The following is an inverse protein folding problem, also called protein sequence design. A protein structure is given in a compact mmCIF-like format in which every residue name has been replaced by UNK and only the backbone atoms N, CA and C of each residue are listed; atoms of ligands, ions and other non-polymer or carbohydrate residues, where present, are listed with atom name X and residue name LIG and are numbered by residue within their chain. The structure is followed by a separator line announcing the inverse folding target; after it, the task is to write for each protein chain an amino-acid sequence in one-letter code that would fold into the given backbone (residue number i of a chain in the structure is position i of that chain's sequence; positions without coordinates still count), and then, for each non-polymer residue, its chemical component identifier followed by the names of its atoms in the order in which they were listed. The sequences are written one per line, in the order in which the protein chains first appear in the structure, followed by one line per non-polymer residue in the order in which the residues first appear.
data_IF_690560634700
#
_entry.id   IF_690560634700
#
_cell.length_a   1.000
_cell.length_b   1.000
_cell.length_c   1.000
_cell.angle_alpha   90.00
_cell.angle_beta   90.00
_cell.angle_gamma   90.00
#
_symmetry.space_group_name_H-M   'P 1'
#
loop_
_entity.id
_entity.type
_entity.pdbx_description
1 polymer ?
#
# COMPACT_ATOMS: atom_id res chain seq x y z
N UNK A 1 0.52 -28.62 -12.26
CA UNK A 1 1.28 -27.28 -11.63
C UNK A 1 -0.45 -26.60 -11.42
N UNK A 2 -1.38 -26.91 -12.53
CA UNK A 2 -2.53 -26.31 -11.70
C UNK A 2 -3.41 -26.61 -10.74
N UNK A 3 -3.39 -27.83 -10.55
CA UNK A 3 -3.80 -28.94 -8.92
C UNK A 3 -3.47 -28.63 -7.95
N UNK A 4 -1.81 -28.35 -7.81
CA UNK A 4 -1.19 -27.93 -7.07
C UNK A 4 -1.74 -26.78 -6.07
N UNK A 5 -1.94 -25.35 -7.06
CA UNK A 5 -2.35 -23.93 -7.13
C UNK A 5 -3.90 -24.20 -6.80
N UNK A 6 -4.98 -24.87 -7.10
CA UNK A 6 -6.01 -24.92 -6.64
C UNK A 6 -6.01 -25.69 -5.20
N UNK A 7 -5.10 -26.93 -4.78
CA UNK A 7 -5.29 -26.96 -3.60
C UNK A 7 -4.53 -26.17 -2.68
N UNK A 8 -3.52 -25.06 -3.16
CA UNK A 8 -3.18 -24.23 -2.03
C UNK A 8 -4.21 -23.14 -1.63
N UNK A 9 -4.92 -22.87 -3.14
CA UNK A 9 -6.00 -21.91 -2.65
C UNK A 9 -7.46 -22.45 -2.05
N UNK A 10 -7.76 -23.86 -2.23
CA UNK A 10 -8.76 -24.47 -1.46
C UNK A 10 -8.13 -24.19 0.02
N UNK A 11 -7.33 -24.53 0.62
CA UNK A 11 -6.95 -24.55 1.81
C UNK A 11 -6.41 -22.99 2.74
N UNK A 12 -6.55 -21.98 1.85
CA UNK A 12 -6.96 -20.63 2.32
C UNK A 12 -8.38 -20.55 2.35
N UNK A 13 -8.85 -20.81 1.21
CA UNK A 13 -10.77 -20.25 1.13
C UNK A 13 -11.72 -21.23 1.89
N UNK A 14 -11.29 -22.85 2.28
CA UNK A 14 -11.87 -23.22 3.71
C UNK A 14 -12.06 -22.90 4.75
N UNK A 15 -10.48 -22.04 5.13
CA UNK A 15 -10.66 -21.61 6.64
C UNK A 15 -11.54 -20.34 6.51
N UNK A 16 -12.34 -20.69 7.77
CA UNK A 16 -13.65 -19.64 8.07
C UNK A 16 -13.11 -18.46 8.21
N UNK A 17 -11.64 -17.88 9.04
CA UNK A 17 -11.12 -16.83 8.80
C UNK A 17 -10.53 -16.29 8.32
N UNK A 18 -10.62 -16.67 6.79
CA UNK A 18 -10.41 -16.36 5.43
C UNK A 18 -11.49 -15.20 5.06
N UNK A 19 -13.03 -15.78 5.71
CA UNK A 19 -14.20 -14.90 4.83
C UNK A 19 -14.29 -13.95 6.24
N UNK A 20 -13.79 -14.27 7.29
CA UNK A 20 -13.56 -12.72 8.17
C UNK A 20 -13.00 -11.90 7.84
N UNK A 21 -11.76 -12.48 7.29
CA UNK A 21 -10.95 -11.48 6.95
C UNK A 21 -11.41 -10.21 6.00
N UNK A 22 -12.13 -10.62 4.41
CA UNK A 22 -12.66 -10.27 3.54
C UNK A 22 -13.76 -9.63 4.35
N UNK A 23 -14.88 -9.91 5.23
CA UNK A 23 -16.06 -9.27 5.13
C UNK A 23 -15.39 -8.23 6.10
N UNK A 24 -14.39 -8.76 7.18
CA UNK A 24 -13.82 -7.52 8.39
C UNK A 24 -13.08 -6.47 7.24
N UNK A 25 -12.77 -6.32 6.18
CA UNK A 25 -11.86 -5.28 5.32
C UNK A 25 -13.04 -4.48 4.92
N UNK A 26 -14.54 -5.47 4.40
CA UNK A 26 -15.60 -4.07 3.67
C UNK A 26 -15.91 -3.34 4.78
N UNK A 27 -16.04 -4.31 6.48
CA UNK A 27 -16.38 -2.93 7.07
C UNK A 27 -15.39 -1.91 7.68
N UNK A 28 -14.41 -2.42 7.41
CA UNK A 28 -13.08 -1.36 7.88
C UNK A 28 -13.18 0.09 6.54
N UNK A 29 -12.97 -0.46 5.29
CA UNK A 29 -13.21 0.58 4.38
C UNK A 29 -14.58 1.25 4.29
N UNK A 30 -16.09 0.44 5.23
CA UNK A 30 -16.96 1.40 5.21
C UNK A 30 -17.00 2.30 6.22
N UNK A 31 -16.67 2.00 7.68
CA UNK A 31 -16.08 2.47 8.12
C UNK A 31 -15.14 3.79 8.42
N UNK A 32 -14.07 3.52 7.75
CA UNK A 32 -13.07 4.16 7.33
C UNK A 32 -13.41 5.54 6.45
N UNK A 33 -13.97 5.22 5.36
CA UNK A 33 -14.63 6.37 4.69
C UNK A 33 -15.77 7.60 5.39
N UNK A 34 -17.07 6.56 5.82
CA UNK A 34 -17.71 7.09 6.81
C UNK A 34 -16.80 7.97 7.55
N UNK A 35 -16.07 7.66 8.72
CA UNK A 35 -15.45 8.56 9.56
C UNK A 35 -14.64 9.85 8.51
N UNK A 36 -14.37 9.78 7.48
CA UNK A 36 -13.68 10.78 6.78
C UNK A 36 -14.57 11.68 6.67
N UNK A 37 -15.69 11.38 5.90
CA UNK A 37 -16.77 11.80 6.06
C UNK A 37 -17.54 12.88 7.25
N UNK A 38 -17.31 12.39 8.26
CA UNK A 38 -17.31 12.82 9.71
C UNK A 38 -16.61 14.04 10.13
N UNK A 39 -14.78 13.48 10.27
CA UNK A 39 -13.56 13.99 10.58
C UNK A 39 -13.30 15.30 9.56
N UNK A 40 -13.74 15.07 8.40
CA UNK A 40 -13.51 16.27 7.76
C UNK A 40 -14.14 17.76 7.69
N UNK A 41 -14.95 17.37 8.61
CA UNK A 41 -15.78 18.85 8.88
C UNK A 41 -15.77 19.12 10.28
N UNK A 42 -14.51 19.59 10.53
CA UNK A 42 -15.09 20.65 11.39
C UNK A 42 -15.48 22.09 11.05
N UNK A 43 -17.13 22.60 11.61
CA UNK A 43 -17.73 23.68 12.08
C UNK A 43 -17.55 24.72 10.90
N UNK A 44 -17.99 24.55 9.57
CA UNK A 44 -18.94 25.57 9.10
C UNK A 44 -19.29 25.83 7.77
N UNK A 45 -19.40 23.99 6.91
CA UNK A 45 -19.67 23.87 5.38
C UNK A 45 -20.96 23.52 5.53
N UNK A 46 -21.95 23.64 6.06
CA UNK A 46 -23.70 23.38 5.50
C UNK A 46 -23.74 24.14 4.36
N UNK A 47 -23.34 25.22 3.73
CA UNK A 47 -24.21 25.80 3.09
C UNK A 47 -23.15 26.56 2.16
N UNK A 48 -21.32 26.60 2.67
CA UNK A 48 -20.50 28.19 1.99
C UNK A 48 -19.50 27.04 0.80
N UNK A 49 -19.97 28.39 -0.06
CA UNK A 49 -19.18 28.14 -1.07
C UNK A 49 -17.72 27.71 -1.58
N UNK A 50 -17.36 27.01 -1.76
CA UNK A 50 -16.18 25.89 -2.05
C UNK A 50 -14.71 26.96 -2.33
N UNK A 51 -15.16 28.33 -3.06
CA UNK A 51 -14.16 28.95 -3.11
C UNK A 51 -13.73 29.86 -1.67
N UNK A 52 -14.80 30.30 -1.16
CA UNK A 52 -14.57 30.81 0.16
C UNK A 52 -14.29 30.23 1.31
N UNK A 53 -14.65 28.71 1.34
CA UNK A 53 -13.55 28.18 2.29
C UNK A 53 -12.01 27.81 1.84
N UNK A 54 -11.75 27.82 0.87
CA UNK A 54 -10.59 27.63 -0.48
C UNK A 54 -9.87 29.23 0.31
N UNK A 55 -10.29 30.36 -0.18
CA UNK A 55 -9.91 31.33 0.15
C UNK A 55 -9.78 31.54 1.76
N UNK A 56 -10.31 31.30 3.00
CA UNK A 56 -10.04 31.45 4.33
C UNK A 56 -9.38 30.36 4.50
N UNK A 57 -8.93 29.29 3.72
CA UNK A 57 -7.73 28.35 4.07
C UNK A 57 -5.96 29.04 3.23
N UNK A 58 -6.56 29.32 2.59
CA UNK A 58 -5.16 30.70 1.92
C UNK A 58 -4.73 31.31 3.01
N UNK A 59 -5.74 32.00 3.40
CA UNK A 59 -5.10 33.18 4.04
C UNK A 59 -4.81 32.80 5.89
N UNK A 60 -5.33 31.50 6.04
CA UNK A 60 -5.02 30.83 7.41
C UNK A 60 -3.64 30.56 7.10
N UNK A 61 -3.49 29.76 5.94
CA UNK A 61 -2.16 29.42 5.84
C UNK A 61 -1.11 30.40 5.67
N UNK A 62 -0.89 31.24 4.71
CA UNK A 62 -0.40 32.27 4.53
C UNK A 62 0.08 32.97 6.02
N UNK A 63 -0.83 33.39 7.26
CA UNK A 63 -0.88 33.51 8.23
C UNK A 63 0.42 32.54 8.94
N UNK A 64 0.03 31.55 8.78
CA UNK A 64 0.70 30.38 9.53
C UNK A 64 2.25 30.15 9.27
N UNK A 65 2.39 30.86 7.31
CA UNK A 65 3.93 30.96 6.90
C UNK A 65 4.62 32.33 8.01
N UNK A 66 3.46 33.33 8.01
CA UNK A 66 4.46 34.81 8.86
C UNK A 66 4.50 34.74 10.06
N UNK A 67 3.84 33.86 10.83
CA UNK A 67 3.88 33.60 12.33
C UNK A 67 4.54 32.36 13.07
N UNK A 68 4.82 31.61 12.29
CA UNK A 68 5.84 29.86 12.32
C UNK A 68 6.85 29.82 11.47
N UNK A 69 7.79 29.64 12.16
CA UNK A 69 9.07 28.52 11.53
C UNK A 69 9.38 27.87 11.79
N UNK A 70 9.34 26.69 10.98
CA UNK A 70 9.39 24.99 11.19
C UNK A 70 10.21 24.64 10.32
N UNK A 71 11.04 25.48 9.83
CA UNK A 71 12.16 24.99 9.16
C UNK A 71 11.39 24.49 7.41
N UNK A 72 12.90 24.41 6.44
CA UNK A 72 12.38 24.52 5.16
C UNK A 72 11.55 23.80 4.93
N UNK A 73 11.15 21.94 4.86
CA UNK A 73 9.98 21.39 4.35
C UNK A 73 8.85 21.52 4.75
N UNK A 74 9.01 22.19 5.97
CA UNK A 74 7.29 22.30 6.47
C UNK A 74 7.35 23.89 6.04
N UNK A 75 7.98 24.56 5.13
CA UNK A 75 7.60 26.42 4.76
C UNK A 75 6.76 25.74 3.44
N UNK A 76 7.66 24.75 2.40
CA UNK A 76 7.32 24.52 0.97
C UNK A 76 6.20 23.47 0.98
N UNK A 77 6.04 22.71 2.63
CA UNK A 77 4.84 21.87 2.65
C UNK A 77 3.37 22.85 2.69
N UNK A 78 3.73 23.90 3.33
CA UNK A 78 2.76 25.10 3.30
C UNK A 78 2.25 25.87 1.97
N UNK A 79 3.47 26.22 1.69
CA UNK A 79 3.20 27.40 0.27
C UNK A 79 2.88 26.59 -0.52
N UNK A 80 3.31 24.77 -0.92
CA UNK A 80 2.45 23.87 -1.92
C UNK A 80 1.19 23.92 -1.76
N UNK A 81 0.36 23.52 -0.31
CA UNK A 81 -1.42 23.88 -0.39
C UNK A 81 -1.48 24.98 -0.25
N UNK A 82 -1.07 26.33 -0.54
CA UNK A 82 -1.46 27.73 -0.75
C UNK A 82 -1.42 27.70 -2.69
N UNK A 83 -0.06 27.65 -2.92
CA UNK A 83 -0.39 27.62 -4.71
C UNK A 83 -1.24 26.51 -5.33
N UNK A 84 -1.92 24.79 -4.57
CA UNK A 84 -2.79 24.33 -5.06
C UNK A 84 -4.17 25.13 -4.93
N UNK A 85 -4.28 25.60 -3.34
CA UNK A 85 -5.37 25.83 -3.17
C UNK A 85 -6.01 27.58 -3.84
N UNK A 86 -5.10 28.15 -4.82
CA UNK A 86 -5.25 29.27 -5.13
C UNK A 86 -5.69 29.05 -6.98
N UNK A 87 -4.48 27.65 -7.39
CA UNK A 87 -4.95 27.06 -8.62
C UNK A 87 -6.57 26.80 -8.60
N UNK A 88 -6.74 25.90 -7.90
CA UNK A 88 -8.30 25.77 -7.62
C UNK A 88 -9.16 26.68 -8.15
N UNK A 89 -8.64 27.90 -7.00
CA UNK A 89 -9.67 29.10 -7.35
C UNK A 89 -9.81 29.71 -8.79
N UNK A 90 -8.36 29.91 -8.98
CA UNK A 90 -8.20 30.70 -9.95
C UNK A 90 -8.75 29.66 -11.55
N UNK A 91 -8.83 28.70 -11.61
CA UNK A 91 -8.99 27.40 -12.51
C UNK A 91 -10.86 27.31 -12.42
N UNK A 92 -11.60 27.72 -11.14
CA UNK A 92 -12.78 26.99 -11.14
C UNK A 92 -12.85 25.78 -10.98
N UNK A 93 -11.61 25.07 -10.70
CA UNK A 93 -12.28 23.71 -10.16
C UNK A 93 -12.17 23.40 -8.90
N UNK A 94 -12.99 22.81 -8.20
CA UNK A 94 -13.41 22.27 -6.87
C UNK A 94 -13.05 21.26 -6.50
N UNK A 95 -12.57 20.86 -5.25
CA UNK A 95 -11.69 20.05 -4.44
C UNK A 95 -11.88 18.64 -4.72
N UNK A 96 -11.20 17.90 -4.94
CA UNK A 96 -11.16 16.44 -5.28
C UNK A 96 -12.17 15.49 -4.05
N UNK A 97 -11.53 16.42 -2.89
CA UNK A 97 -11.48 15.27 -1.53
C UNK A 97 -13.14 14.91 -1.53
N UNK A 98 -14.14 15.68 -1.37
CA UNK A 98 -15.29 15.50 -1.17
C UNK A 98 -16.04 14.76 -2.61
N UNK A 99 -15.44 13.71 -3.39
CA UNK A 99 -15.42 13.38 -4.41
C UNK A 99 -15.89 12.02 -4.81
N UNK A 100 -16.12 11.12 -5.97
CA UNK A 100 -16.39 9.61 -5.59
C UNK A 100 -14.51 9.19 -5.60
N UNK A 101 -13.93 9.77 -5.85
CA UNK A 101 -12.15 9.61 -6.21
C UNK A 101 -11.39 9.83 -5.18
N UNK A 102 -11.66 10.91 -4.89
CA UNK A 102 -11.53 11.29 -3.99
C UNK A 102 -11.50 10.76 -2.86
N UNK A 103 -12.95 10.10 -2.17
CA UNK A 103 -12.79 8.93 -0.91
C UNK A 103 -11.99 7.72 -2.05
N UNK A 104 -11.83 7.35 -2.87
CA UNK A 104 -11.19 6.05 -3.50
C UNK A 104 -9.75 6.43 -2.88
N UNK A 105 -8.80 7.67 -3.27
CA UNK A 105 -7.77 8.21 -3.16
C UNK A 105 -7.36 7.61 -1.58
N UNK A 106 -8.30 8.55 -0.98
CA UNK A 106 -8.32 8.43 0.75
C UNK A 106 -8.24 6.59 1.01
N UNK A 107 -8.97 5.51 0.56
CA UNK A 107 -9.05 4.36 0.77
C UNK A 107 -8.24 3.63 0.54
N UNK A 108 -7.05 4.30 -0.57
CA UNK A 108 -5.46 3.62 -0.35
C UNK A 108 -4.87 3.80 0.45
N UNK A 109 -5.22 4.66 1.54
CA UNK A 109 -4.39 4.46 2.89
C UNK A 109 -4.78 2.85 3.59
N UNK A 110 -6.12 2.54 3.13
CA UNK A 110 -5.90 1.17 3.99
C UNK A 110 -5.30 -0.15 3.15
N UNK A 111 -4.57 0.26 2.15
CA UNK A 111 -3.72 -0.63 1.51
C UNK A 111 -2.62 -1.13 2.41
N UNK A 112 -2.44 -0.64 3.26
CA UNK A 112 -1.39 -1.12 4.50
C UNK A 112 -2.02 -2.36 5.05
N UNK A 113 -4.14 -2.22 5.32
CA UNK A 113 -4.29 -3.31 6.11
C UNK A 113 -4.40 -4.25 5.29
N UNK A 114 -4.49 -4.13 4.06
CA UNK A 114 -4.30 -5.00 3.39
C UNK A 114 -2.85 -6.25 2.99
N UNK A 115 -1.95 -5.19 2.85
CA UNK A 115 -0.66 -5.75 3.39
C UNK A 115 -0.39 -6.84 4.43
N UNK A 116 -1.02 -6.56 5.77
CA UNK A 116 -1.08 -6.96 7.00
C UNK A 116 -1.40 -7.98 6.98
N UNK A 117 -3.38 -8.35 6.24
CA UNK A 117 -3.79 -9.72 5.94
C UNK A 117 -2.93 -10.37 5.01
N UNK A 118 -2.38 -9.72 4.12
CA UNK A 118 -2.15 -10.65 3.09
C UNK A 118 -0.59 -11.52 3.47
N UNK A 119 0.02 -10.54 4.39
CA UNK A 119 1.57 -10.97 5.07
C UNK A 119 0.95 -12.23 6.01
N UNK A 120 -0.09 -12.11 6.98
CA UNK A 120 -0.16 -13.34 7.71
C UNK A 120 -0.47 -14.53 6.95
N UNK A 121 -1.14 -14.11 6.02
CA UNK A 121 -1.31 -15.97 5.24
C UNK A 121 -0.09 -16.39 4.46
N UNK A 122 0.71 -15.10 3.73
CA UNK A 122 1.82 -15.66 3.28
C UNK A 122 3.21 -16.20 4.56
N UNK A 123 3.19 -15.66 5.59
CA UNK A 123 3.74 -16.15 6.59
C UNK A 123 3.29 -17.49 6.94
N UNK A 124 2.23 -17.53 7.46
CA UNK A 124 1.97 -19.29 7.60
C UNK A 124 1.94 -20.40 6.36
N UNK A 125 2.03 -19.88 4.76
CA UNK A 125 2.20 -21.04 4.11
C UNK A 125 2.94 -21.93 4.27
N UNK A 126 4.00 -21.75 4.22
CA UNK A 126 5.34 -23.02 5.01
C UNK A 126 5.47 -22.97 6.25
N UNK A 127 5.60 -21.57 6.92
CA UNK A 127 6.09 -22.46 8.52
C UNK A 127 4.76 -22.79 9.17
N UNK A 128 3.66 -22.58 8.39
CA UNK A 128 2.82 -23.50 9.03
C UNK A 128 2.66 -24.90 9.18
N UNK A 129 2.50 -25.79 7.78
CA UNK A 129 2.91 -26.80 7.56
C UNK A 129 4.13 -27.43 8.45
N UNK A 130 5.31 -26.42 8.82
CA UNK A 130 6.48 -27.48 10.01
C UNK A 130 5.62 -27.14 11.01
N UNK A 131 4.79 -26.27 11.55
CA UNK A 131 4.28 -25.79 12.74
C UNK A 131 2.93 -27.16 13.04
N UNK A 132 2.12 -27.86 12.08
CA UNK A 132 1.20 -28.76 12.17
C UNK A 132 1.83 -29.97 11.87
N UNK A 133 3.33 -30.09 11.41
CA UNK A 133 3.75 -31.40 11.20
C UNK A 133 3.28 -31.93 10.02
N UNK A 134 3.02 -31.02 8.85
CA UNK A 134 2.72 -32.07 7.66
C UNK A 134 3.78 -31.82 7.13
N UNK A 135 4.89 -30.34 6.76
CA UNK A 135 5.70 -30.78 6.26
C UNK A 135 6.17 -32.04 5.47
N UNK A 136 6.28 -33.33 6.52
CA UNK A 136 6.53 -34.63 6.37
C UNK A 136 5.71 -34.91 5.05
N UNK A 137 4.69 -35.17 5.37
CA UNK A 137 3.69 -35.30 4.02
C UNK A 137 3.26 -35.01 2.76
N UNK A 138 3.75 -33.62 3.02
CA UNK A 138 3.84 -32.82 1.69
C UNK A 138 5.24 -33.07 0.53
N UNK A 139 6.38 -33.33 1.42
CA UNK A 139 7.23 -33.50 0.82
C UNK A 139 7.85 -35.22 -0.02
N UNK A 140 6.55 -36.12 0.54
CA UNK A 140 6.99 -37.32 0.53
C UNK A 140 5.72 -37.92 -1.12
N UNK A 141 5.29 -36.44 -1.36
CA UNK A 141 4.51 -36.77 -2.85
C UNK A 141 5.78 -36.58 -3.87
N UNK A 142 5.52 -37.38 -5.00
CA UNK A 142 5.75 -37.25 -6.28
C UNK A 142 5.84 -36.12 -6.93
N UNK A 143 6.02 -35.14 -6.38
CA UNK A 143 5.93 -33.63 -6.83
C UNK A 143 7.26 -32.86 -6.89
N UNK A 144 8.13 -32.31 -7.64
CA UNK A 144 9.09 -31.13 -7.22
C UNK A 144 8.98 -30.21 -6.22
N UNK A 145 10.26 -30.18 -5.11
CA UNK A 145 10.18 -28.85 -4.15
C UNK A 145 9.48 -28.04 -5.05
N UNK A 146 10.05 -27.37 -5.95
CA UNK A 146 10.06 -26.14 -6.79
C UNK A 146 9.15 -25.76 -6.87
N UNK A 147 8.00 -26.73 -7.33
CA UNK A 147 6.76 -26.78 -7.93
C UNK A 147 5.50 -26.47 -6.89
N UNK A 148 5.74 -27.24 -5.66
CA UNK A 148 5.56 -27.33 -4.12
C UNK A 148 5.70 -25.34 -3.68
N UNK A 149 6.59 -25.23 -4.15
CA UNK A 149 7.10 -23.60 -2.97
C UNK A 149 6.94 -23.00 -4.09
N UNK A 150 6.60 -22.77 -5.35
CA UNK A 150 6.30 -22.11 -6.54
C UNK A 150 4.71 -21.86 -6.63
N UNK A 151 3.53 -22.79 -6.05
CA UNK A 151 2.20 -22.94 -6.25
C UNK A 151 1.68 -22.77 -4.74
N UNK A 152 2.15 -22.14 -3.61
CA UNK A 152 2.64 -21.85 -2.40
C UNK A 152 2.45 -19.99 -2.90
N UNK A 153 3.48 -20.06 -3.20
CA UNK A 153 3.79 -18.51 -3.61
C UNK A 153 2.60 -17.62 -4.43
N UNK A 154 2.59 -18.23 -5.56
CA UNK A 154 1.30 -17.72 -6.42
C UNK A 154 0.01 -17.93 -5.88
N UNK A 155 0.07 -19.32 -4.84
CA UNK A 155 -1.08 -18.82 -4.33
C UNK A 155 -1.39 -17.49 -3.06
N UNK A 156 -0.07 -17.30 -2.43
CA UNK A 156 -0.34 -15.88 -1.62
C UNK A 156 -0.46 -14.86 -2.53
N UNK A 157 0.18 -14.45 -3.63
CA UNK A 157 -0.05 -13.30 -4.39
C UNK A 157 -1.85 -13.59 -4.76
N UNK A 158 -1.96 -14.23 -5.53
CA UNK A 158 -3.63 -14.40 -5.57
C UNK A 158 -4.40 -14.04 -4.59
N UNK A 159 -4.00 -14.26 -3.46
CA UNK A 159 -4.38 -13.95 -2.05
C UNK A 159 -4.70 -12.27 -1.94
N UNK A 160 -3.63 -12.40 -2.13
CA UNK A 160 -3.28 -10.22 -2.08
C UNK A 160 -4.11 -9.53 -3.31
N UNK A 161 -3.92 -10.49 -4.31
CA UNK A 161 -4.80 -9.63 -5.23
C UNK A 161 -6.28 -9.43 -5.20
N UNK A 162 -6.62 -10.63 -4.59
CA UNK A 162 -8.29 -10.61 -4.32
C UNK A 162 -8.72 -9.63 -3.16
N UNK A 163 -7.67 -9.46 -1.97
CA UNK A 163 -7.77 -8.39 -1.08
C UNK A 163 -7.71 -7.22 -1.28
N UNK A 164 -6.63 -6.81 -2.46
CA UNK A 164 -6.76 -5.20 -3.48
C UNK A 164 -8.05 -5.32 -4.05
N UNK A 165 -8.50 -6.18 -4.81
CA UNK A 165 -9.29 -6.28 -5.35
C UNK A 165 -10.82 -5.99 -4.54
N UNK A 166 -10.74 -6.36 -3.82
CA UNK A 166 -12.06 -6.42 -2.44
C UNK A 166 -11.93 -4.80 -1.84
N UNK A 167 -10.47 -4.58 -1.75
CA UNK A 167 -10.56 -3.03 -1.15
C UNK A 167 -10.76 -1.92 -1.99
N UNK A 168 -10.47 -2.11 -3.56
CA UNK A 168 -10.67 -1.18 -4.26
C UNK A 168 -11.89 -1.16 -4.75
N UNK A 169 -13.00 -2.49 -4.98
CA UNK A 169 -14.51 -2.63 -5.59
C UNK A 169 -15.24 -2.04 -4.32
N UNK A 170 -15.12 -2.15 -3.13
CA UNK A 170 -15.54 -2.05 -1.62
C UNK A 170 -15.61 -0.26 -1.62
N UNK A 171 -14.27 0.45 -2.11
CA UNK A 171 -14.17 1.62 -1.82
C UNK A 171 -15.09 2.27 -3.03
N UNK A 172 -14.97 1.73 -4.14
CA UNK A 172 -15.73 2.62 -5.44
C UNK A 172 -17.49 1.92 -5.22
N UNK A 173 -17.51 1.06 -4.34
CA UNK A 173 -19.51 0.72 -4.30
C UNK A 173 -19.81 1.84 -3.09
N UNK A 174 -18.28 1.67 -1.59
CA UNK A 174 -19.23 3.07 -0.65
C UNK A 174 -19.27 4.48 -1.64
N UNK A 175 -18.07 4.63 -1.60
CA UNK A 175 -18.01 6.31 -2.27
C UNK A 175 -18.87 6.24 -3.27
N UNK A 176 -19.69 5.58 -4.65
CA UNK A 176 -20.56 5.69 -5.29
C UNK A 176 -22.04 6.10 -4.63
N UNK A 177 -21.93 5.58 -3.09
CA UNK A 177 -23.17 5.59 -2.75
C UNK A 177 -22.89 6.64 -1.56
N UNK A 178 -22.19 7.15 -1.22
CA UNK A 178 -21.84 8.27 -0.78
C UNK A 178 -22.29 9.84 -1.46
N UNK A 179 -21.36 9.90 -2.80
CA UNK A 179 -21.36 10.58 -3.12
C UNK A 179 -22.37 10.76 -4.33
N UNK A 180 -22.54 9.36 -4.96
CA UNK A 180 -23.23 9.17 -6.24
C UNK A 180 -22.21 9.18 -7.15
N UNK A 181 -22.70 8.32 -8.46
CA UNK A 181 -21.90 8.04 -9.49
C UNK A 181 -21.93 9.19 -10.86
N UNK A 182 -21.51 10.28 -10.10
CA UNK A 182 -21.15 11.21 -11.12
C UNK A 182 -19.75 12.08 -11.40
N UNK A 183 -19.38 12.56 -11.75
CA UNK A 183 -18.06 13.32 -11.78
C UNK A 183 -16.69 12.07 -12.23
N UNK A 184 -16.86 11.40 -12.62
CA UNK A 184 -15.92 10.40 -13.11
C UNK A 184 -15.02 10.79 -13.79
N UNK A 185 -14.58 12.14 -14.38
CA UNK A 185 -13.46 12.84 -15.06
C UNK A 185 -12.98 14.31 -14.42
N UNK A 186 -13.09 14.55 -13.01
CA UNK A 186 -12.89 15.29 -12.96
C UNK A 186 -11.48 15.53 -12.83
N UNK A 187 -10.51 17.34 -12.80
CA UNK A 187 -8.91 17.32 -12.67
C UNK A 187 -8.42 17.21 -10.90
N UNK A 188 -7.62 16.73 -11.15
CA UNK A 188 -6.78 16.14 -9.99
C UNK A 188 -5.95 17.22 -9.92
N UNK A 189 -5.40 18.40 -9.14
CA UNK A 189 -4.74 19.26 -8.81
C UNK A 189 -3.79 19.24 -7.53
N UNK A 190 -1.99 18.61 -8.01
CA UNK A 190 -1.50 18.93 -6.60
C UNK A 190 -0.11 19.62 -7.07
N UNK A 191 0.72 19.69 -6.40
CA UNK A 191 2.10 20.60 -5.69
C UNK A 191 3.33 19.74 -6.16
N UNK A 192 4.24 19.67 -7.09
CA UNK A 192 5.44 19.01 -6.95
C UNK A 192 6.48 20.15 -5.61
N UNK A 193 7.13 18.83 -5.04
CA UNK A 193 8.24 20.23 -4.38
C UNK A 193 8.73 20.90 -4.38
N UNK A 194 9.22 21.48 -5.86
CA UNK A 194 9.67 22.61 -6.51
C UNK A 194 8.77 23.62 -6.88
N UNK A 195 7.22 23.70 -5.90
CA UNK A 195 6.56 24.59 -6.18
C UNK A 195 5.32 24.47 -7.72
N UNK A 196 6.22 23.21 -8.65
CA UNK A 196 4.85 23.48 -9.74
C UNK A 196 3.90 22.74 -8.95
N UNK A 197 2.57 23.13 -9.92
CA UNK A 197 1.49 22.74 -9.96
C UNK A 197 1.25 22.49 -11.07
N UNK A 198 0.47 20.81 -10.74
CA UNK A 198 0.12 19.90 -11.98
C UNK A 198 -1.51 19.58 -11.65
N UNK A 199 -1.81 19.78 -12.77
CA UNK A 199 -3.24 19.03 -13.14
C UNK A 199 -3.24 17.77 -14.08
N UNK A 200 -3.96 17.00 -13.52
CA UNK A 200 -3.74 15.46 -14.10
C UNK A 200 -5.67 15.02 -14.17
N UNK A 201 -5.90 13.90 -14.92
CA UNK A 201 -6.98 12.61 -14.59
C UNK A 201 -7.23 12.56 -13.06
N UNK A 202 -7.94 12.56 -12.83
CA UNK A 202 -8.20 12.11 -11.36
C UNK A 202 -8.27 10.37 -11.20
N UNK A 203 -9.06 9.82 -12.25
CA UNK A 203 -8.84 8.34 -12.55
C UNK A 203 -7.46 7.79 -12.93
N UNK A 204 -6.50 8.47 -13.55
CA UNK A 204 -5.11 8.22 -13.60
C UNK A 204 -4.46 8.09 -13.10
N UNK A 205 -4.56 9.28 -11.75
CA UNK A 205 -3.59 9.43 -10.64
C UNK A 205 -4.29 8.31 -9.73
N UNK A 206 -5.73 7.79 -9.29
CA UNK A 206 -6.09 7.16 -8.24
C UNK A 206 -5.34 5.54 -9.25
N UNK A 207 -5.70 5.17 -10.23
CA UNK A 207 -5.29 3.98 -10.78
C UNK A 207 -4.17 3.43 -10.47
N UNK A 208 -3.46 5.01 -10.55
CA UNK A 208 -1.63 4.55 -10.57
C UNK A 208 -1.11 4.45 -9.04
N UNK A 209 -1.72 5.32 -8.21
CA UNK A 209 -1.70 5.24 -7.02
C UNK A 209 -2.00 3.76 -6.47
N UNK A 210 -2.43 3.17 -6.34
CA UNK A 210 -3.08 1.84 -6.32
C UNK A 210 -2.47 0.43 -6.87
N UNK A 211 -1.61 0.58 -7.98
CA UNK A 211 -0.83 0.09 -8.97
C UNK A 211 0.74 0.29 -8.11
N UNK A 212 1.12 1.03 -7.78
CA UNK A 212 2.03 1.55 -7.13
C UNK A 212 2.03 0.86 -5.84
N UNK A 213 1.38 1.25 -4.94
CA UNK A 213 1.52 0.72 -3.50
C UNK A 213 1.11 -0.95 -3.67
N UNK A 214 0.18 -1.57 -4.69
CA UNK A 214 0.23 -2.93 -5.09
C UNK A 214 1.56 -3.83 -5.68
N UNK A 215 2.41 -2.64 -5.89
CA UNK A 215 3.94 -3.54 -6.25
C UNK A 215 4.58 -3.51 -4.68
N UNK A 216 4.20 -2.07 -3.76
CA UNK A 216 5.10 -2.34 -2.08
C UNK A 216 4.64 -3.99 -1.56
N UNK A 217 3.35 -3.77 -1.47
CA UNK A 217 2.59 -5.25 -1.35
C UNK A 217 3.26 -6.07 -2.02
N UNK A 218 3.42 -6.69 -3.01
CA UNK A 218 4.06 -7.64 -3.77
C UNK A 218 5.51 -8.11 -2.75
N UNK A 219 6.16 -6.86 -3.24
CA UNK A 219 7.36 -6.93 -2.36
C UNK A 219 7.51 -7.35 -0.62
N UNK A 220 6.52 -7.02 -0.30
CA UNK A 220 6.28 -6.93 1.58
C UNK A 220 5.66 -8.39 1.51
N UNK A 221 4.82 -9.29 0.67
CA UNK A 221 4.47 -10.24 1.06
C UNK A 221 5.57 -11.22 -0.06
N UNK A 222 6.40 -11.40 -0.58
CA UNK A 222 7.62 -11.79 -1.02
C UNK A 222 8.52 -12.21 0.04
N UNK A 223 9.08 -11.36 1.00
CA UNK A 223 9.99 -10.63 1.86
C UNK A 223 9.44 -12.05 3.22
N UNK A 224 7.78 -11.80 3.08
CA UNK A 224 7.18 -12.46 4.41
C UNK A 224 7.17 -13.68 3.96
N UNK A 225 6.92 -14.39 2.61
CA UNK A 225 6.90 -15.73 1.66
C UNK A 225 8.63 -16.19 2.26
N UNK A 226 9.52 -15.58 2.37
CA UNK A 226 11.13 -15.71 2.59
C UNK A 226 10.91 -16.27 3.67
N UNK A 227 10.57 -15.33 4.94
CA UNK A 227 10.50 -15.67 6.39
C UNK A 227 10.00 -16.63 6.45
N UNK A 228 8.32 -17.29 5.84
CA UNK A 228 7.79 -18.16 6.49
C UNK A 228 8.49 -19.77 5.98
N UNK A 229 9.46 -19.39 5.00
CA UNK A 229 10.55 -20.54 4.68
C UNK A 229 11.60 -21.05 5.33
N UNK A 230 11.89 -19.63 5.82
CA UNK A 230 13.28 -19.69 6.85
C UNK A 230 13.00 -20.16 8.15
N UNK A 231 11.34 -20.16 8.70
CA UNK A 231 10.81 -19.99 9.39
C UNK A 231 10.47 -21.44 9.73
N UNK A 232 10.51 -22.14 11.62
CA UNK A 232 9.68 -23.41 11.68
C UNK A 232 8.46 -23.01 12.39
N UNK A 233 8.35 -21.59 13.00
CA UNK A 233 6.75 -21.57 13.55
C UNK A 233 5.92 -20.45 12.89
N UNK A 234 4.88 -20.79 12.69
CA UNK A 234 3.89 -20.08 11.83
C UNK A 234 4.29 -18.73 12.56
N UNK A 235 3.83 -18.89 14.08
CA UNK A 235 3.48 -17.28 14.71
C UNK A 235 4.98 -16.19 14.93
N UNK A 236 6.43 -16.92 14.91
CA UNK A 236 7.45 -16.47 14.31
C UNK A 236 7.50 -16.15 13.52
N UNK A 237 7.20 -16.47 12.16
CA UNK A 237 7.16 -15.67 10.87
C UNK A 237 6.25 -14.36 10.41
N UNK A 238 4.62 -14.74 10.75
CA UNK A 238 3.71 -13.67 11.12
C UNK A 238 4.19 -12.67 11.76
N UNK A 239 4.89 -12.27 13.03
CA UNK A 239 5.42 -11.45 13.71
C UNK A 239 6.63 -11.04 13.35
N UNK A 240 7.54 -11.99 12.71
CA UNK A 240 8.78 -11.38 12.63
C UNK A 240 8.49 -10.39 10.81
N UNK A 241 7.63 -10.88 9.98
CA UNK A 241 7.59 -10.12 8.75
C UNK A 241 7.02 -9.05 8.90
N UNK A 242 6.11 -8.72 9.85
CA UNK A 242 4.89 -7.71 10.23
C UNK A 242 5.77 -6.88 10.70
N UNK A 243 6.54 -6.87 11.80
CA UNK A 243 7.74 -6.41 12.56
C UNK A 243 8.53 -5.83 12.05
N UNK A 244 8.88 -6.23 10.95
CA UNK A 244 10.04 -6.09 9.75
C UNK A 244 9.48 -4.72 8.43
N UNK A 245 8.07 -5.39 7.89
CA UNK A 245 6.91 -3.80 7.61
C UNK A 245 6.69 -2.97 8.27
N UNK A 246 6.49 -2.90 9.43
CA UNK A 246 6.30 -1.43 9.97
C UNK A 246 7.45 -1.01 10.46
N UNK A 247 8.67 -1.67 11.07
CA UNK A 247 10.19 -1.20 11.28
C UNK A 247 10.42 -0.61 10.45
N UNK A 248 10.51 -1.49 9.15
CA UNK A 248 11.10 -0.80 7.43
C UNK A 248 10.54 0.71 6.98
N UNK A 249 9.35 0.52 7.18
CA UNK A 249 9.11 1.60 6.79
C UNK A 249 9.11 3.22 8.25
N UNK A 250 9.57 2.76 9.20
CA UNK A 250 9.82 3.72 9.68
C UNK A 250 11.22 4.25 10.14
N UNK A 251 12.05 3.08 9.28
CA UNK A 251 13.34 3.53 9.21
C UNK A 251 13.58 4.31 8.52
N UNK A 252 13.05 4.56 7.36
CA UNK A 252 13.10 4.93 6.25
C UNK A 252 13.31 6.59 6.44
N UNK A 253 12.78 7.43 7.70
CA UNK A 253 12.80 8.59 7.59
C UNK A 253 13.71 8.55 8.61
N UNK A 254 14.36 7.91 8.84
CA UNK A 254 15.67 8.36 10.23
C UNK A 254 16.94 8.46 9.22
N UNK A 255 16.92 7.57 7.84
CA UNK A 255 18.10 7.20 6.65
C UNK A 255 17.92 8.21 6.22
N UNK A 256 16.86 9.15 5.43
CA UNK A 256 17.01 9.67 4.45
C UNK A 256 18.07 10.77 4.53
N UNK A 257 18.49 11.14 5.79
CA UNK A 257 19.24 12.25 5.99
C UNK A 257 21.17 11.60 5.53
N UNK A 258 21.08 10.16 5.28
CA UNK A 258 22.44 9.45 4.17
C UNK A 258 21.97 9.30 3.07
N UNK A 259 23.01 9.34 2.09
CA UNK A 259 22.90 9.25 0.77
C UNK A 259 22.89 7.85 0.57
N UNK A 260 23.46 7.12 0.98
CA UNK A 260 23.89 5.71 1.09
C UNK A 260 22.12 5.00 1.26
N UNK A 261 21.36 5.73 1.99
CA UNK A 261 19.84 4.96 2.52
C UNK A 261 19.18 4.81 0.87
N UNK A 262 19.48 5.20 -0.30
CA UNK A 262 18.88 5.21 -1.33
C UNK A 262 18.42 3.72 -1.90
N UNK A 263 19.55 3.00 -1.60
CA UNK A 263 19.84 1.21 -1.47
C UNK A 263 19.05 0.41 -0.34
N UNK A 264 18.45 1.27 0.52
CA UNK A 264 17.80 0.39 1.20
C UNK A 264 16.20 -0.11 0.58
N UNK A 265 15.81 -1.03 0.86
CA UNK A 265 14.56 -1.83 0.04
C UNK A 265 13.55 -0.80 0.29
N UNK A 266 12.99 -0.33 1.83
CA UNK A 266 11.84 0.29 1.62
C UNK A 266 11.77 1.96 1.58
N UNK A 267 12.59 2.03 0.97
CA UNK A 267 13.25 3.32 0.51
C UNK A 267 12.86 3.32 -1.09
N UNK A 268 12.48 2.20 -1.79
CA UNK A 268 12.76 1.90 -3.15
C UNK A 268 10.72 1.14 -3.03
N UNK A 269 10.82 0.98 -2.36
CA UNK A 269 9.27 -0.23 -1.97
C UNK A 269 7.77 1.27 -2.55
N UNK A 270 7.97 2.21 -1.92
CA UNK A 270 6.96 3.30 -2.09
C UNK A 270 7.46 4.36 -3.28
N UNK A 271 6.68 3.51 -4.74
CA UNK A 271 6.34 4.25 -6.13
C UNK A 271 5.75 5.47 -6.00
N UNK A 272 4.99 5.45 -5.29
CA UNK A 272 3.75 6.46 -4.77
C UNK A 272 4.71 8.04 -5.12
N UNK A 273 5.52 8.15 -4.41
CA UNK A 273 6.48 9.17 -4.26
C UNK A 273 7.17 9.62 -5.78
N UNK A 274 6.99 9.28 -7.24
CA UNK A 274 7.29 9.37 -8.33
C UNK A 274 5.81 9.75 -8.75
N UNK A 275 4.80 9.92 -8.57
CA UNK A 275 3.62 10.60 -8.96
C UNK A 275 3.52 12.21 -8.73
N UNK A 276 4.13 12.65 -7.29
CA UNK A 276 4.18 13.67 -7.06
C UNK A 276 5.76 14.47 -7.56
N UNK A 277 6.99 14.14 -8.12
CA UNK A 277 7.54 14.21 -8.69
C UNK A 277 8.71 14.66 -7.47
N UNK A 278 8.56 13.77 -5.78
CA UNK A 278 9.10 14.11 -4.61
C UNK A 278 9.59 13.10 -4.33
N UNK A 279 10.48 12.65 -4.93
CA UNK A 279 11.36 11.23 -4.00
C UNK A 279 12.04 11.94 -2.81
N UNK A 280 11.92 10.82 -1.61
CA UNK A 280 12.46 11.39 -0.38
C UNK A 280 13.85 11.36 -0.34
N UNK A 281 14.51 10.89 -1.03
CA UNK A 281 16.24 11.27 -1.39
C UNK A 281 16.30 11.64 -2.33
N UNK A 282 17.24 12.84 -2.56
CA UNK A 282 17.62 13.66 -3.53
C UNK A 282 17.98 12.77 -4.89
N UNK A 283 17.82 12.69 -5.95
CA UNK A 283 18.64 12.12 -7.36
C UNK A 283 18.39 10.45 -7.14
N UNK A 284 17.04 10.17 -6.61
CA UNK A 284 16.18 8.92 -6.73
C UNK A 284 15.37 9.15 -8.03
N UNK A 285 15.33 8.12 -8.77
CA UNK A 285 14.68 7.98 -9.85
C UNK A 285 13.73 6.72 -9.86
N UNK A 286 12.63 6.91 -10.51
CA UNK A 286 12.09 5.77 -10.68
C UNK A 286 12.50 4.59 -11.16
N UNK A 287 13.48 4.35 -12.27
CA UNK A 287 14.06 3.15 -12.88
C UNK A 287 15.37 2.94 -11.71
N UNK A 288 15.81 3.73 -10.87
CA UNK A 288 16.91 3.23 -9.64
C UNK A 288 15.70 2.18 -8.88
N UNK A 289 15.01 2.78 -8.42
CA UNK A 289 13.77 2.18 -7.51
C UNK A 289 13.40 0.90 -8.27
N UNK A 290 12.43 0.72 -9.23
CA UNK A 290 12.30 -0.46 -10.10
C UNK A 290 13.80 -1.52 -10.32
N UNK A 291 15.06 -0.72 -9.67
CA UNK A 291 16.06 -1.41 -10.51
C UNK A 291 16.56 -2.35 -8.79
N UNK A 292 16.07 -1.46 -7.63
CA UNK A 292 16.14 -1.96 -6.63
C UNK A 292 15.62 -3.16 -6.35
N UNK A 293 13.94 -2.55 -6.29
CA UNK A 293 12.91 -3.97 -6.23
C UNK A 293 13.29 -5.22 -7.14
N UNK A 294 13.99 -5.12 -7.86
CA UNK A 294 13.98 -6.52 -8.68
C UNK A 294 14.98 -7.06 -8.40
N UNK A 295 16.43 -6.44 -7.96
CA UNK A 295 17.42 -7.01 -7.37
C UNK A 295 16.96 -7.80 -5.80
N UNK A 296 15.99 -6.71 -4.77
CA UNK A 296 15.67 -7.65 -3.78
C UNK A 296 14.44 -8.77 -4.28
N UNK A 297 13.81 -8.16 -5.15
CA UNK A 297 12.71 -9.58 -5.51
C UNK A 297 13.58 -10.85 -5.85
N UNK A 298 14.48 -10.77 -6.57
CA UNK A 298 15.02 -12.13 -7.00
C UNK A 298 16.21 -12.19 -6.02
N UNK A 299 16.10 -11.81 -4.97
CA UNK A 299 17.24 -12.19 -3.98
C UNK A 299 16.69 -13.02 -2.68
N UNK A 300 15.44 -12.22 -2.19
CA UNK A 300 14.09 -13.05 -1.59
C UNK A 300 13.47 -14.43 -2.62
N UNK A 301 13.16 -14.52 -3.43
CA UNK A 301 13.17 -15.92 -3.95
C UNK A 301 14.67 -17.22 -3.94
N UNK A 302 15.74 -16.40 -4.80
CA UNK A 302 16.94 -17.20 -4.54
C UNK A 302 16.95 -17.86 -2.78
N UNK A 303 17.14 -17.14 -2.00
CA UNK A 303 17.32 -17.29 -0.96
C UNK A 303 16.09 -18.72 -0.19
N UNK A 304 14.24 -17.97 -0.62
CA UNK A 304 14.01 -19.04 0.13
C UNK A 304 13.42 -20.29 -0.94
N UNK A 305 14.25 -20.54 -1.89
CA UNK A 305 14.58 -21.86 -3.23
C UNK A 305 15.40 -22.47 -2.30
N UNK A 306 16.72 -21.91 -2.47
CA UNK A 306 18.02 -22.39 -1.65
C UNK A 306 17.58 -22.81 -0.08
N UNK A 307 17.03 -22.48 0.59
CA UNK A 307 16.90 -23.15 1.92
C UNK A 307 15.89 -24.28 1.63
N UNK A 308 14.68 -24.02 1.08
CA UNK A 308 13.31 -25.20 0.82
C UNK A 308 14.33 -26.40 -0.10
N UNK A 309 14.78 -25.91 -0.25
CA UNK A 309 15.79 -27.19 -1.62
C UNK A 309 17.08 -28.17 -0.25
N UNK A 310 17.70 -27.42 0.05
CA UNK A 310 18.62 -27.43 0.83
C UNK A 310 18.19 -28.24 2.41
N UNK A 311 17.00 -28.04 2.90
CA UNK A 311 16.12 -28.55 4.39
C UNK A 311 16.51 -29.87 3.88
N UNK A 312 16.68 -30.90 4.58
CA UNK A 312 16.76 -32.20 4.52
C UNK A 312 15.82 -32.01 5.75
N UNK A 313 14.65 -32.95 5.56
CA UNK A 313 13.69 -33.49 6.75
C UNK A 313 13.84 -34.96 6.92
N UNK A 314 15.17 -34.58 8.03
CA UNK A 314 15.41 -36.30 8.77
C UNK A 314 14.41 -36.64 9.54
N UNK A 315 14.19 -37.94 9.91
CA UNK A 315 13.63 -38.85 10.78
C UNK A 315 12.54 -37.90 11.86
#
# INVERSE_FOLDING_TARGET
MFNLLLNENMKIYRRTRTWMIIVGLVLTVIGFLIAQQYSVKPFQTANADWKVNMQKQVQNDQQLLANMDRGADWKAHVTSRILVNQYHIDHNIPPTEDTLWGNILQAADLMVVVTVLTVIISGESVAGEYTDGTIKLLLIRPVSRTKILFSKYIASIMFSVLLFSVLFVSAFIVSGVIHGFHDLGVSYVFASNDGIVHETNIVQHAISTYLYQAVQMVMVVTLSFMISVLSRSSAFAIALSIGTMFAGTSIVGFLSQFQWAKFYLFENTDLTQFLTGSPNIPGMTMLFSITMIAVYFILFHVLAWAVFKKRDITA
#
